data_IF_616014915403
#
_entry.id   IF_616014915403
#
_cell.length_a   1.000
_cell.length_b   1.000
_cell.length_c   1.000
_cell.angle_alpha   90.00
_cell.angle_beta   90.00
_cell.angle_gamma   90.00
#
_symmetry.space_group_name_H-M   'P 1'
#
loop_
_entity.id
_entity.type
_entity.pdbx_description
1 polymer ?
#
# COMPACT_ATOMS: atom_id res chain seq x y z
N UNK A 1 -44.29 -32.19 -19.57
CA UNK A 1 -44.28 -31.92 -21.17
C UNK A 1 -43.28 -30.95 -21.50
N UNK A 2 -43.59 -29.58 -21.26
CA UNK A 2 -42.96 -28.32 -21.22
C UNK A 2 -41.68 -28.55 -21.07
N UNK A 3 -41.36 -28.82 -19.78
CA UNK A 3 -39.96 -29.25 -19.27
C UNK A 3 -39.28 -30.07 -20.12
N UNK A 4 -40.05 -31.03 -20.42
CA UNK A 4 -39.31 -32.32 -21.84
C UNK A 4 -38.96 -31.74 -22.89
N UNK A 5 -39.02 -30.81 -23.06
CA UNK A 5 -39.03 -30.59 -24.74
C UNK A 5 -38.73 -29.21 -24.85
N UNK A 6 -38.14 -28.47 -23.82
CA UNK A 6 -37.26 -26.73 -23.52
C UNK A 6 -38.14 -26.33 -24.36
N UNK A 7 -39.70 -26.18 -24.27
CA UNK A 7 -40.83 -25.09 -24.50
C UNK A 7 -40.48 -23.60 -23.82
N UNK A 8 -39.76 -22.50 -24.99
CA UNK A 8 -39.88 -21.88 -24.70
C UNK A 8 -41.20 -20.50 -24.65
N UNK A 9 -41.90 -20.28 -23.77
CA UNK A 9 -43.08 -19.16 -23.68
C UNK A 9 -43.05 -17.86 -24.24
N UNK A 10 -43.72 -17.80 -25.63
CA UNK A 10 -43.42 -16.51 -26.31
C UNK A 10 -44.43 -15.67 -25.77
N UNK A 11 -45.18 -15.62 -24.77
CA UNK A 11 -46.32 -14.94 -24.65
C UNK A 11 -45.44 -13.55 -24.15
N UNK A 12 -46.55 -12.57 -24.56
CA UNK A 12 -45.50 -11.11 -24.42
C UNK A 12 -45.40 -10.76 -22.83
N UNK A 13 -46.26 -11.35 -21.66
CA UNK A 13 -46.47 -11.43 -20.41
C UNK A 13 -45.38 -12.23 -20.11
N UNK A 14 -45.10 -13.24 -20.59
CA UNK A 14 -43.61 -14.21 -19.63
C UNK A 14 -42.64 -13.64 -20.38
N UNK A 15 -42.52 -13.07 -21.54
CA UNK A 15 -41.30 -12.68 -21.86
C UNK A 15 -41.27 -11.50 -20.81
N UNK A 16 -41.79 -10.10 -20.71
CA UNK A 16 -41.72 -9.46 -20.11
C UNK A 16 -41.11 -9.49 -18.40
N UNK A 17 -41.90 -10.32 -17.81
CA UNK A 17 -41.63 -10.69 -16.45
C UNK A 17 -40.18 -11.24 -16.38
N UNK A 18 -39.76 -11.94 -17.15
CA UNK A 18 -38.09 -12.84 -17.54
C UNK A 18 -37.39 -11.32 -17.71
N UNK A 19 -37.33 -10.35 -18.64
CA UNK A 19 -36.93 -9.14 -18.89
C UNK A 19 -36.46 -8.37 -17.34
N UNK A 20 -38.29 -8.55 -16.72
CA UNK A 20 -38.23 -7.81 -15.19
C UNK A 20 -36.84 -8.56 -14.76
N UNK A 21 -37.21 -10.02 -13.87
CA UNK A 21 -36.28 -10.61 -13.56
C UNK A 21 -34.66 -10.45 -13.78
N UNK A 22 -34.34 -10.80 -14.96
CA UNK A 22 -33.12 -10.25 -15.23
C UNK A 22 -32.56 -8.74 -15.25
N UNK A 23 -33.03 -7.85 -15.29
CA UNK A 23 -32.92 -6.99 -15.54
C UNK A 23 -32.61 -6.38 -13.60
N UNK A 24 -33.43 -6.99 -13.05
CA UNK A 24 -32.77 -7.16 -11.34
C UNK A 24 -31.79 -7.91 -11.13
N UNK A 25 -31.80 -8.99 -11.56
CA UNK A 25 -30.15 -9.69 -11.19
C UNK A 25 -29.18 -9.53 -11.70
N UNK A 26 -29.49 -8.18 -12.85
CA UNK A 26 -28.26 -7.52 -13.48
C UNK A 26 -27.76 -6.80 -12.47
N UNK A 27 -26.32 -7.08 -11.39
CA UNK A 27 -25.98 -5.78 -10.69
C UNK A 27 -25.35 -5.10 -11.41
N UNK A 28 -25.88 -3.96 -11.43
CA UNK A 28 -24.81 -2.57 -12.16
C UNK A 28 -23.60 -2.51 -11.89
N UNK A 29 -22.48 -2.33 -12.47
CA UNK A 29 -21.05 -2.53 -12.59
C UNK A 29 -20.06 -1.22 -11.21
N UNK A 30 -19.55 -1.46 -10.84
CA UNK A 30 -19.55 -0.77 -9.84
C UNK A 30 -18.51 0.67 -10.46
N UNK A 31 -18.25 0.82 -11.49
CA UNK A 31 -16.89 1.93 -11.87
C UNK A 31 -17.29 2.83 -12.51
N UNK A 32 -18.90 3.20 -12.33
CA UNK A 32 -19.05 4.69 -12.34
C UNK A 32 -18.98 5.38 -11.18
N UNK A 33 -18.42 4.43 -10.02
CA UNK A 33 -18.42 5.26 -8.65
C UNK A 33 -16.96 4.86 -8.61
N UNK A 34 -16.09 4.40 -9.07
CA UNK A 34 -14.41 4.28 -8.75
C UNK A 34 -14.29 5.45 -9.02
N UNK A 35 -13.40 6.13 -8.52
CA UNK A 35 -12.05 7.11 -8.96
C UNK A 35 -10.91 6.40 -8.70
N UNK A 36 -10.48 6.48 -9.93
CA UNK A 36 -8.94 5.92 -10.41
C UNK A 36 -7.67 6.57 -9.45
N UNK A 37 -7.56 5.81 -8.10
CA UNK A 37 -6.49 6.78 -7.33
C UNK A 37 -5.13 6.51 -7.39
N UNK A 38 -4.97 7.69 -7.06
CA UNK A 38 -3.68 8.13 -7.78
C UNK A 38 -2.58 7.04 -7.20
N UNK A 39 -1.56 6.39 -8.70
CA UNK A 39 -0.71 4.99 -8.22
C UNK A 39 0.32 5.62 -6.82
N UNK A 40 0.11 5.08 -5.61
CA UNK A 40 0.86 5.22 -4.66
C UNK A 40 1.68 5.10 -4.41
N UNK A 41 2.95 5.99 -4.39
CA UNK A 41 4.17 5.53 -4.21
C UNK A 41 4.17 4.72 -3.91
N UNK A 42 4.92 3.20 -4.30
CA UNK A 42 4.76 1.97 -3.81
C UNK A 42 6.29 2.05 -2.64
N UNK A 43 5.60 2.39 -1.47
CA UNK A 43 6.65 2.10 -0.08
C UNK A 43 7.25 0.71 -0.65
N UNK A 44 8.79 1.04 -0.45
CA UNK A 44 9.53 0.12 -0.61
C UNK A 44 9.17 -0.78 0.71
N UNK A 45 8.79 -2.33 0.43
CA UNK A 45 8.77 -2.71 1.87
C UNK A 45 9.73 -3.04 2.87
N UNK A 46 10.11 -2.62 4.06
CA UNK A 46 11.58 -2.20 4.78
C UNK A 46 11.92 -4.21 4.78
N UNK A 47 12.81 -4.17 4.61
CA UNK A 47 13.54 -5.70 4.72
C UNK A 47 14.70 -5.28 5.30
N UNK A 48 15.04 -6.55 6.39
CA UNK A 48 16.46 -6.39 7.27
C UNK A 48 17.70 -6.47 6.44
N UNK A 49 17.76 -6.58 4.99
CA UNK A 49 18.61 -6.46 4.16
C UNK A 49 19.43 -5.15 3.69
N UNK A 50 17.59 -4.54 3.39
CA UNK A 50 18.08 -3.11 2.91
C UNK A 50 18.54 -2.28 4.10
N UNK A 51 17.97 -2.44 5.61
CA UNK A 51 18.56 -1.66 6.31
C UNK A 51 19.67 -2.18 6.74
N UNK A 52 20.41 -3.27 6.53
CA UNK A 52 21.84 -3.72 6.80
C UNK A 52 22.55 -2.83 5.77
N UNK A 53 22.53 -2.42 4.64
CA UNK A 53 22.81 -2.15 3.43
C UNK A 53 23.35 -1.07 3.63
N UNK A 54 21.86 0.12 4.04
CA UNK A 54 21.88 1.22 4.01
C UNK A 54 22.47 1.91 5.50
N UNK A 55 22.85 1.25 6.66
CA UNK A 55 23.40 1.42 7.71
C UNK A 55 24.90 1.32 7.48
N UNK A 56 25.02 0.00 6.66
CA UNK A 56 26.44 -0.21 6.30
C UNK A 56 27.29 1.54 5.35
N UNK A 57 26.59 1.60 4.73
CA UNK A 57 26.32 2.89 3.80
C UNK A 57 26.73 4.31 4.99
N UNK A 58 25.92 4.71 5.54
CA UNK A 58 26.08 5.22 6.63
C UNK A 58 27.39 5.51 7.51
N UNK A 59 27.46 4.18 8.05
CA UNK A 59 29.10 3.71 8.69
C UNK A 59 30.10 4.71 8.03
N UNK A 60 30.23 4.12 6.95
CA UNK A 60 31.43 4.36 5.93
C UNK A 60 31.75 5.91 5.45
N UNK A 61 30.05 6.27 5.63
CA UNK A 61 30.08 7.77 5.07
C UNK A 61 30.45 8.75 6.65
N UNK A 62 30.03 8.81 7.72
CA UNK A 62 30.23 9.27 9.03
C UNK A 62 31.37 8.66 9.75
N UNK A 63 31.84 7.88 9.05
CA UNK A 63 33.47 7.15 9.64
C UNK A 63 32.95 6.72 11.07
N UNK A 64 31.97 6.21 11.20
CA UNK A 64 31.34 5.44 12.81
C UNK A 64 32.03 4.04 13.06
N UNK A 65 32.56 3.83 13.93
CA UNK A 65 32.51 2.20 14.76
C UNK A 65 31.56 1.74 14.22
N UNK A 66 31.81 0.13 14.09
CA UNK A 66 30.52 -0.63 14.23
C UNK A 66 29.46 -0.43 15.17
N UNK A 67 29.71 -0.11 16.16
CA UNK A 67 29.28 -0.56 18.02
C UNK A 67 28.09 0.82 17.54
N UNK A 68 27.79 1.59 16.82
CA UNK A 68 27.47 2.80 16.91
C UNK A 68 25.92 2.49 16.59
N UNK A 69 25.80 1.08 15.80
CA UNK A 69 24.05 0.28 15.83
C UNK A 69 23.82 -0.41 16.89
N UNK A 70 24.76 -0.46 17.74
CA UNK A 70 23.94 -0.99 19.02
C UNK A 70 23.46 -0.44 20.04
N UNK A 71 24.06 1.39 19.74
CA UNK A 71 24.14 2.20 21.12
C UNK A 71 22.77 2.66 20.80
N UNK A 72 21.86 2.66 22.18
CA UNK A 72 21.01 2.68 22.39
C UNK A 72 20.17 4.03 21.94
N UNK A 73 20.80 4.96 21.96
CA UNK A 73 20.35 6.16 21.48
C UNK A 73 19.84 6.23 19.77
N UNK A 74 20.78 5.38 18.76
CA UNK A 74 20.63 5.07 17.75
C UNK A 74 19.67 4.16 17.40
N UNK A 75 18.94 2.83 18.33
CA UNK A 75 18.05 2.34 18.03
C UNK A 75 16.51 2.89 18.60
N UNK A 76 16.71 4.39 19.39
CA UNK A 76 15.90 4.96 19.95
C UNK A 76 15.14 5.72 18.76
N UNK A 77 15.91 6.57 18.19
CA UNK A 77 16.01 6.99 16.42
C UNK A 77 15.13 6.35 15.85
N UNK A 78 15.84 5.54 15.79
CA UNK A 78 15.31 4.46 14.32
C UNK A 78 13.88 3.94 14.85
N UNK A 79 13.55 3.51 16.17
CA UNK A 79 12.06 3.05 16.66
C UNK A 79 11.24 3.85 16.53
N UNK A 80 11.53 5.54 16.67
CA UNK A 80 10.95 6.70 16.55
C UNK A 80 10.44 6.76 14.89
N UNK A 81 11.28 6.68 14.00
CA UNK A 81 10.93 7.09 12.80
C UNK A 81 10.61 5.57 11.94
N UNK A 82 10.58 4.79 12.42
CA UNK A 82 9.83 3.63 12.27
C UNK A 82 8.04 3.55 12.72
N UNK A 83 7.74 4.09 13.45
CA UNK A 83 6.76 4.44 14.20
C UNK A 83 5.52 5.30 13.96
N UNK A 84 6.64 6.45 12.96
CA UNK A 84 5.63 7.78 12.01
C UNK A 84 4.82 7.09 11.12
N UNK A 85 3.75 7.42 11.34
CA UNK A 85 2.32 6.75 10.89
C UNK A 85 2.70 7.28 9.24
N UNK A 86 2.96 8.23 8.75
CA UNK A 86 2.62 8.56 7.34
C UNK A 86 4.47 9.12 6.76
N UNK A 87 4.26 7.36 5.72
CA UNK A 87 5.08 7.60 5.06
C UNK A 87 5.25 8.78 3.65
N UNK A 88 4.25 9.37 3.75
CA UNK A 88 4.11 10.39 2.39
C UNK A 88 5.15 11.86 2.76
N UNK A 89 5.93 12.14 3.57
CA UNK A 89 6.72 12.71 3.91
C UNK A 89 8.30 13.01 3.65
N UNK A 90 8.92 11.23 3.94
CA UNK A 90 9.80 10.53 4.02
C UNK A 90 10.69 11.03 2.61
N UNK A 91 10.11 11.60 1.25
CA UNK A 91 10.73 12.20 0.10
C UNK A 91 11.92 13.40 -0.03
N UNK A 92 11.52 13.75 1.68
CA UNK A 92 12.82 14.76 2.14
C UNK A 92 13.84 14.02 2.50
N UNK A 93 14.27 13.44 1.79
CA UNK A 93 15.50 12.59 2.80
C UNK A 93 16.42 13.68 3.65
N UNK A 94 15.90 14.06 4.59
CA UNK A 94 16.83 15.00 5.37
C UNK A 94 18.32 14.71 5.59
N UNK A 95 18.84 15.49 5.07
CA UNK A 95 20.32 15.32 4.62
C UNK A 95 21.17 14.82 6.13
N UNK A 96 21.80 13.97 6.23
CA UNK A 96 22.29 13.62 7.39
C UNK A 96 23.41 14.60 7.83
N UNK A 97 23.66 15.30 7.51
CA UNK A 97 24.21 16.64 7.92
C UNK A 97 23.67 17.39 8.90
N UNK A 98 21.86 17.15 9.56
CA UNK A 98 21.81 17.57 10.69
C UNK A 98 21.85 16.23 11.78
N UNK A 99 22.42 15.15 11.61
CA UNK A 99 22.75 14.61 12.50
C UNK A 99 23.96 14.53 13.62
N UNK A 100 25.45 15.39 12.93
CA UNK A 100 26.30 15.67 13.78
C UNK A 100 25.63 16.93 14.19
N UNK A 101 24.89 17.29 14.34
CA UNK A 101 24.69 18.52 15.61
C UNK A 101 24.41 17.59 16.97
N UNK A 102 24.03 16.84 16.56
CA UNK A 102 22.86 16.12 18.08
C UNK A 102 24.25 15.43 18.84
N UNK A 103 25.29 14.91 18.10
CA UNK A 103 26.34 13.67 18.81
C UNK A 103 27.02 14.29 19.50
N UNK A 104 27.37 16.13 19.28
CA UNK A 104 28.71 16.50 19.69
C UNK A 104 28.24 17.83 20.96
N UNK A 105 27.06 16.80 22.01
CA UNK A 105 27.04 17.66 23.45
C UNK A 105 27.11 16.61 24.05
#
# INVERSE_FOLDING_TARGET
WCEKTDFKSKLPKAVKKAEEAEATMRQGQLDSHLQEMPRKERVIPYTDALFRKAAIEWLVATDQPIQALEHPAFQKMIGIAARATNTRDITEFVPLTKFEYCLEK
#
